data_IF_356813919283
#
_entry.id   IF_356813919283
#
_cell.length_a   1.000
_cell.length_b   1.000
_cell.length_c   1.000
_cell.angle_alpha   90.00
_cell.angle_beta   90.00
_cell.angle_gamma   90.00
#
_symmetry.space_group_name_H-M   'P 1'
#
loop_
_entity.id
_entity.type
_entity.pdbx_description
1 polymer ?
#
# COMPACT_ATOMS: atom_id res chain seq x y z
N UNK A 1 -14.39 -19.70 -12.53
CA UNK A 1 -14.24 -18.92 -11.97
C UNK A 1 -13.19 -17.63 -12.05
N UNK A 2 -13.17 -16.82 -12.88
CA UNK A 2 -12.47 -15.86 -13.14
C UNK A 2 -11.49 -15.01 -11.46
N UNK A 3 -10.41 -15.53 -11.60
CA UNK A 3 -10.15 -14.86 -10.42
C UNK A 3 -9.39 -13.76 -10.34
N UNK A 4 -10.09 -12.51 -9.48
CA UNK A 4 -10.31 -11.12 -9.82
C UNK A 4 -8.56 -11.04 -8.92
N UNK A 5 -7.74 -10.39 -9.88
CA UNK A 5 -6.67 -9.86 -9.15
C UNK A 5 -7.02 -8.81 -8.63
N UNK A 6 -6.28 -8.67 -7.54
CA UNK A 6 -6.26 -8.18 -6.25
C UNK A 6 -5.20 -6.84 -6.55
N UNK A 7 -5.52 -5.58 -5.78
CA UNK A 7 -4.26 -4.93 -5.95
C UNK A 7 -3.69 -4.65 -5.22
N UNK A 8 -4.07 -5.50 -4.21
CA UNK A 8 -2.45 -5.97 -3.33
C UNK A 8 -1.20 -6.59 -3.66
N UNK A 9 -1.60 -8.18 -4.53
CA UNK A 9 -1.03 -8.89 -5.60
C UNK A 9 -0.36 -7.92 -6.70
N UNK A 10 -1.02 -7.40 -7.44
CA UNK A 10 -0.39 -6.29 -8.48
C UNK A 10 0.54 -4.99 -7.52
N UNK A 11 0.52 -5.04 -6.49
CA UNK A 11 1.77 -4.20 -6.49
C UNK A 11 2.59 -4.52 -5.89
N UNK A 12 2.57 -5.88 -5.39
CA UNK A 12 3.48 -7.24 -4.94
C UNK A 12 4.52 -7.25 -6.26
N UNK A 13 3.54 -7.79 -7.67
CA UNK A 13 4.11 -7.93 -8.79
C UNK A 13 4.74 -6.42 -9.47
N UNK A 14 4.55 -5.59 -9.06
CA UNK A 14 5.02 -4.40 -9.45
C UNK A 14 6.22 -3.96 -8.94
N UNK A 15 6.39 -3.64 -8.03
CA UNK A 15 7.74 -3.96 -6.64
C UNK A 15 8.69 -5.21 -7.10
N UNK A 16 8.22 -6.02 -7.38
CA UNK A 16 9.20 -7.19 -7.96
C UNK A 16 10.01 -7.17 -9.05
N UNK A 17 8.96 -6.61 -9.91
CA UNK A 17 9.29 -6.46 -11.39
C UNK A 17 10.37 -5.01 -11.72
N UNK A 18 9.73 -3.98 -10.45
CA UNK A 18 10.64 -2.90 -10.74
C UNK A 18 12.67 -3.15 -9.53
N UNK A 19 12.11 -4.03 -9.15
CA UNK A 19 13.59 -4.67 -7.91
C UNK A 19 14.38 -5.10 -9.40
N UNK A 20 13.61 -6.45 -9.85
CA UNK A 20 14.37 -6.87 -11.38
C UNK A 20 15.17 -6.19 -12.16
N UNK A 21 14.25 -4.90 -12.21
CA UNK A 21 15.04 -3.90 -13.57
C UNK A 21 16.06 -2.87 -13.31
N UNK A 22 15.74 -2.55 -11.58
CA UNK A 22 16.45 -1.45 -11.25
C UNK A 22 17.19 -1.94 -9.87
N UNK A 23 17.41 -2.99 -9.51
CA UNK A 23 18.31 -3.29 -8.96
C UNK A 23 17.72 -3.08 -6.88
N UNK A 24 16.84 -2.73 -6.78
CA UNK A 24 16.50 -2.07 -5.37
C UNK A 24 15.05 -2.23 -5.57
N UNK A 25 14.44 -2.59 -3.99
CA UNK A 25 13.14 -2.65 -3.99
C UNK A 25 12.06 -1.83 -3.58
N UNK A 26 11.40 -0.82 -3.91
CA UNK A 26 10.37 -0.04 -3.44
C UNK A 26 9.79 -0.44 -2.01
N UNK A 27 10.03 0.17 -0.69
CA UNK A 27 9.42 0.18 0.53
C UNK A 27 8.38 -0.13 1.11
N UNK A 28 7.71 -1.12 -0.01
CA UNK A 28 6.15 -1.30 0.14
C UNK A 28 5.40 -2.18 1.06
N UNK A 29 6.48 -2.61 2.16
CA UNK A 29 6.47 -3.88 3.16
C UNK A 29 5.41 -3.31 4.42
N UNK A 30 5.38 -2.14 4.55
CA UNK A 30 4.70 -1.49 6.00
C UNK A 30 3.31 -1.48 5.37
N UNK A 31 2.80 -0.79 4.29
CA UNK A 31 1.32 -0.85 3.47
C UNK A 31 0.99 -1.84 3.19
N UNK A 32 1.92 -3.40 2.93
CA UNK A 32 1.01 -4.45 2.63
C UNK A 32 0.48 -5.25 3.80
N UNK A 33 1.64 -4.88 4.76
CA UNK A 33 1.40 -5.98 6.41
C UNK A 33 0.47 -5.24 6.96
N UNK A 34 0.34 -3.55 6.93
CA UNK A 34 -1.16 -3.16 7.23
C UNK A 34 -2.12 -3.13 6.58
N UNK A 35 -2.42 -3.57 5.89
CA UNK A 35 -3.79 -3.80 4.96
C UNK A 35 -3.92 -5.50 5.65
N UNK A 36 -2.69 -6.36 5.18
CA UNK A 36 -2.86 -7.83 5.54
C UNK A 36 -3.65 -7.95 6.63
N UNK A 37 -2.74 -7.08 7.59
CA UNK A 37 -3.56 -6.90 9.25
C UNK A 37 -4.88 -6.50 9.35
N UNK A 38 -5.10 -5.77 8.54
CA UNK A 38 -6.59 -5.04 8.64
C UNK A 38 -7.48 -5.74 7.93
N UNK A 39 -7.29 -6.54 7.23
CA UNK A 39 -8.20 -8.00 6.42
C UNK A 39 -8.21 -8.98 7.54
N UNK A 40 -7.32 -9.81 8.37
CA UNK A 40 -7.24 -10.09 9.17
C UNK A 40 -7.78 -10.20 10.41
N UNK A 41 -7.97 -8.78 10.83
CA UNK A 41 -9.40 -8.95 11.77
C UNK A 41 -10.28 -8.24 11.45
N UNK A 42 -10.59 -8.66 9.99
CA UNK A 42 -12.22 -8.65 9.57
C UNK A 42 -12.47 -7.10 9.01
N UNK A 43 -11.77 -6.26 8.45
CA UNK A 43 -11.94 -4.81 8.25
C UNK A 43 -12.48 -5.48 6.71
N UNK A 44 -13.63 -4.45 6.54
CA UNK A 44 -13.56 -4.75 4.16
C UNK A 44 -12.95 -3.70 3.87
N UNK A 45 -12.62 -4.00 2.98
CA UNK A 45 -11.43 -3.52 1.96
C UNK A 45 -11.77 -2.05 1.44
N UNK A 46 -13.08 -1.74 1.88
CA UNK A 46 -13.91 -0.17 1.95
C UNK A 46 -13.59 0.77 3.35
N UNK A 47 -13.94 -0.01 4.45
CA UNK A 47 -13.66 0.16 5.49
C UNK A 47 -11.70 0.64 5.42
N UNK A 48 -11.23 -0.12 5.18
CA UNK A 48 -9.62 0.32 5.18
C UNK A 48 -9.00 1.33 3.99
N UNK A 49 -9.99 1.09 3.32
CA UNK A 49 -9.49 2.38 1.76
C UNK A 49 -10.26 3.71 2.14
N UNK A 50 -11.58 3.86 3.17
CA UNK A 50 -12.33 5.10 3.91
C UNK A 50 -11.17 5.71 4.85
N UNK A 51 -10.50 4.84 5.68
CA UNK A 51 -9.47 4.69 7.04
C UNK A 51 -7.98 5.03 6.73
N UNK A 52 -7.83 5.21 5.38
CA UNK A 52 -6.45 4.90 5.06
C UNK A 52 -6.15 6.66 4.39
N UNK A 53 -7.63 6.57 3.86
CA UNK A 53 -7.46 7.90 2.65
C UNK A 53 -6.95 9.74 3.32
N UNK A 54 -6.74 10.00 4.24
CA UNK A 54 -6.20 10.97 5.02
C UNK A 54 -5.04 10.69 5.59
N UNK A 55 -4.32 9.37 5.32
CA UNK A 55 -3.08 8.54 6.33
C UNK A 55 -2.43 8.92 5.25
N UNK A 56 -0.96 9.98 5.12
CA UNK A 56 0.10 10.22 4.10
C UNK A 56 1.31 10.04 5.25
N UNK A 57 1.87 9.28 4.71
CA UNK A 57 3.71 9.44 5.02
C UNK A 57 4.17 10.62 5.51
N UNK A 58 3.43 11.99 5.15
CA UNK A 58 3.61 12.94 5.12
C UNK A 58 2.45 14.07 5.81
N UNK A 59 2.55 14.71 7.14
CA UNK A 59 2.08 15.54 7.17
C UNK A 59 2.20 17.47 6.74
N UNK A 60 1.41 17.56 6.30
CA UNK A 60 1.27 19.06 5.53
C UNK A 60 1.43 20.05 6.64
N UNK A 61 2.33 21.14 7.05
CA UNK A 61 2.91 21.79 7.28
C UNK A 61 3.78 21.38 9.15
N UNK A 62 3.72 19.74 9.02
CA UNK A 62 4.35 19.37 10.11
C UNK A 62 5.85 18.49 9.38
N UNK A 63 5.70 17.87 8.44
CA UNK A 63 6.73 16.80 7.22
C UNK A 63 7.38 17.86 6.56
N UNK A 64 6.54 18.48 5.96
CA UNK A 64 6.69 19.12 4.42
C UNK A 64 6.12 20.53 4.64
N UNK A 65 6.88 21.88 4.50
CA UNK A 65 6.37 23.03 4.26
C UNK A 65 6.85 23.46 2.86
N UNK A 66 6.04 23.84 1.78
CA UNK A 66 6.33 24.53 1.00
C UNK A 66 6.25 26.08 1.12
N UNK A 67 7.53 26.53 0.33
CA UNK A 67 7.57 28.46 0.33
C UNK A 67 7.35 29.06 -1.14
#
# INVERSE_FOLDING_TARGET
MDKKVKLRDILVDVALQWQASFGIAPSITSSISEYDAAMLVGMSEKEYSDYMRDKTAVAKGTDFVYR
#
